data_IF_312894402758
#
_entry.id   IF_312894402758
#
_cell.length_a   1.000
_cell.length_b   1.000
_cell.length_c   1.000
_cell.angle_alpha   90.00
_cell.angle_beta   90.00
_cell.angle_gamma   90.00
#
_symmetry.space_group_name_H-M   'P 1'
#
loop_
_entity.id
_entity.type
_entity.pdbx_description
1 polymer ?
#
# COMPACT_ATOMS: atom_id res chain seq x y z
N UNK A 1 -4.32 -20.45 17.41
CA UNK A 1 -3.23 -19.65 15.92
C UNK A 1 -3.55 -20.52 14.53
N UNK A 2 -3.54 -19.42 13.91
CA UNK A 2 -4.53 -20.54 12.58
C UNK A 2 -2.53 -20.77 12.49
N UNK A 3 -2.21 -22.63 12.27
CA UNK A 3 -1.16 -22.70 11.21
C UNK A 3 -0.83 -21.82 10.06
N UNK A 4 0.18 -20.97 9.95
CA UNK A 4 0.89 -21.05 8.62
C UNK A 4 1.42 -22.05 7.85
N UNK A 5 0.86 -22.43 6.62
CA UNK A 5 2.16 -23.38 6.04
C UNK A 5 2.83 -22.31 5.33
N UNK A 6 4.22 -22.94 4.90
CA UNK A 6 5.42 -22.66 4.89
C UNK A 6 5.89 -23.42 3.46
N UNK A 7 5.65 -23.42 2.25
CA UNK A 7 5.80 -24.38 1.08
C UNK A 7 7.57 -24.67 0.85
N UNK A 8 7.66 -25.62 0.77
CA UNK A 8 9.01 -26.29 0.70
C UNK A 8 9.88 -26.57 -0.24
N UNK A 9 8.89 -26.87 -1.74
CA UNK A 9 9.58 -27.18 -3.05
C UNK A 9 8.75 -26.40 -3.94
N UNK A 10 9.38 -25.38 -4.96
CA UNK A 10 9.02 -25.05 -5.62
C UNK A 10 9.17 -25.51 -7.33
N UNK A 11 7.76 -24.86 -7.84
CA UNK A 11 8.12 -25.07 -9.47
C UNK A 11 9.02 -25.04 -10.25
N UNK A 12 9.37 -25.77 -11.50
CA UNK A 12 10.66 -24.78 -12.52
C UNK A 12 10.50 -23.84 -12.87
N UNK A 13 9.10 -22.91 -13.12
CA UNK A 13 8.72 -22.25 -13.47
C UNK A 13 8.74 -21.14 -12.21
N UNK A 14 8.75 -21.38 -11.06
CA UNK A 14 9.21 -20.21 -10.18
C UNK A 14 10.54 -20.05 -9.73
N UNK A 15 11.42 -21.50 -10.18
CA UNK A 15 12.60 -21.37 -9.69
C UNK A 15 13.57 -20.48 -10.64
N UNK A 16 12.77 -20.66 -11.91
CA UNK A 16 13.35 -19.42 -12.83
C UNK A 16 12.76 -17.87 -12.51
N UNK A 17 11.83 -17.64 -12.22
CA UNK A 17 11.46 -16.09 -12.07
C UNK A 17 12.39 -15.65 -10.84
N UNK A 18 12.75 -16.74 -9.76
CA UNK A 18 13.53 -16.21 -8.46
C UNK A 18 15.12 -15.53 -9.07
N UNK A 19 15.44 -16.58 -9.95
CA UNK A 19 16.98 -15.96 -10.24
C UNK A 19 16.69 -14.59 -11.10
N UNK A 20 15.48 -14.46 -11.85
CA UNK A 20 15.23 -12.88 -12.42
C UNK A 20 15.30 -12.15 -11.66
N UNK A 21 14.79 -12.89 -10.19
CA UNK A 21 14.69 -11.65 -9.37
C UNK A 21 15.84 -11.65 -8.16
N UNK A 22 16.65 -11.82 -8.23
CA UNK A 22 17.99 -11.63 -7.78
C UNK A 22 18.94 -11.08 -8.54
N UNK A 23 18.38 -10.84 -10.04
CA UNK A 23 18.82 -9.73 -11.07
C UNK A 23 18.07 -8.08 -10.88
N UNK A 24 16.69 -8.54 -10.64
CA UNK A 24 16.34 -7.43 -9.93
C UNK A 24 16.70 -6.65 -9.12
N UNK A 25 17.23 -7.39 -7.79
CA UNK A 25 17.23 -6.72 -6.65
C UNK A 25 18.89 -5.97 -7.10
N UNK A 26 19.68 -6.39 -7.41
CA UNK A 26 20.97 -6.00 -8.05
C UNK A 26 20.89 -4.56 -8.66
N UNK A 27 19.94 -4.54 -9.56
CA UNK A 27 19.65 -4.03 -10.56
C UNK A 27 19.29 -2.33 -10.14
N UNK A 28 18.42 -2.49 -8.76
CA UNK A 28 17.94 -1.45 -8.50
C UNK A 28 18.53 -0.34 -7.17
N UNK A 29 19.98 -1.54 -7.04
CA UNK A 29 20.34 -1.05 -5.86
C UNK A 29 20.36 -1.59 -4.54
N UNK A 30 19.57 -2.55 -4.35
CA UNK A 30 19.43 -3.70 -2.95
C UNK A 30 20.27 -4.54 -2.62
N UNK A 31 21.30 -3.86 -1.24
CA UNK A 31 22.25 -5.05 -1.83
C UNK A 31 21.95 -6.02 -1.04
N UNK A 32 22.00 -7.32 -1.60
CA UNK A 32 21.42 -8.67 -0.51
C UNK A 32 21.92 -9.08 0.45
N UNK A 33 23.10 -8.56 1.16
CA UNK A 33 23.62 -8.69 1.93
C UNK A 33 23.11 -7.80 3.46
N UNK A 34 21.85 -7.05 3.09
CA UNK A 34 21.52 -6.85 3.91
C UNK A 34 20.31 -7.40 4.40
N UNK A 35 19.66 -8.79 3.64
CA UNK A 35 18.81 -9.38 3.96
C UNK A 35 19.21 -10.27 5.33
N UNK A 36 21.03 -10.56 5.50
CA UNK A 36 21.27 -11.29 6.90
C UNK A 36 20.50 -12.77 6.68
N UNK A 37 20.21 -12.99 7.58
CA UNK A 37 19.05 -14.35 8.40
C UNK A 37 17.88 -14.16 7.52
N UNK A 38 17.19 -13.16 6.59
CA UNK A 38 15.95 -13.48 6.05
C UNK A 38 15.53 -14.41 4.82
N UNK A 39 14.54 -14.97 5.40
CA UNK A 39 14.40 -15.79 4.09
C UNK A 39 12.70 -15.65 3.20
N UNK A 40 12.82 -15.70 1.92
CA UNK A 40 11.77 -15.47 1.07
C UNK A 40 11.02 -16.34 1.25
N UNK A 41 10.11 -16.68 2.09
CA UNK A 41 9.03 -17.73 2.67
C UNK A 41 7.38 -17.50 1.45
N UNK A 42 7.12 -18.30 0.80
CA UNK A 42 5.41 -18.54 0.19
C UNK A 42 5.04 -19.19 1.66
N UNK A 43 4.03 -18.43 1.89
CA UNK A 43 2.68 -18.48 3.35
C UNK A 43 1.64 -18.27 3.45
N UNK A 44 0.64 -20.00 3.46
CA UNK A 44 -0.19 -19.67 3.41
C UNK A 44 -1.00 -19.95 4.95
N UNK A 45 -1.93 -19.32 4.97
CA UNK A 45 -3.58 -19.58 6.43
C UNK A 45 -4.45 -19.89 5.45
N UNK A 46 -4.59 -21.57 5.19
CA UNK A 46 -5.93 -22.23 4.69
C UNK A 46 -6.74 -22.35 5.81
N UNK A 47 -6.72 -22.40 6.88
CA UNK A 47 -8.21 -22.06 7.79
C UNK A 47 -8.65 -20.90 7.91
N UNK A 48 -7.85 -19.47 7.89
CA UNK A 48 -9.01 -18.25 7.42
C UNK A 48 -9.16 -18.06 6.20
N UNK A 49 -9.15 -18.59 5.29
CA UNK A 49 -9.21 -18.40 3.63
C UNK A 49 -10.57 -19.78 3.56
N UNK A 50 -10.80 -19.80 4.51
CA UNK A 50 -12.17 -21.24 4.70
C UNK A 50 -11.85 -21.96 3.57
N UNK A 51 -13.10 -22.70 3.45
CA UNK A 51 -13.78 -23.63 2.06
C UNK A 51 -14.55 -23.29 1.31
N UNK A 52 -15.75 -22.01 1.50
CA UNK A 52 -16.74 -22.03 0.99
C UNK A 52 -16.81 -20.24 0.17
N UNK A 53 -17.24 -19.87 -0.80
CA UNK A 53 -17.40 -18.61 -1.80
C UNK A 53 -17.91 -17.86 -0.52
N UNK A 54 -17.48 -16.40 -0.24
CA UNK A 54 -18.50 -16.22 0.82
C UNK A 54 -19.19 -15.00 0.15
N UNK A 55 -19.22 -14.71 -0.63
CA UNK A 55 -20.13 -13.44 -1.50
C UNK A 55 -20.19 -13.56 -3.13
N UNK A 56 -20.52 -12.57 -3.84
CA UNK A 56 -21.17 -12.58 -5.21
C UNK A 56 -22.24 -13.98 -5.83
N UNK A 57 -21.69 -14.05 -7.23
CA UNK A 57 -23.23 -14.81 -7.59
C UNK A 57 -22.49 -16.87 -7.76
N UNK A 58 -21.76 -16.45 -6.99
CA UNK A 58 -21.04 -17.66 -6.47
C UNK A 58 -20.79 -18.02 -5.25
N UNK A 59 -21.85 -17.59 -4.21
CA UNK A 59 -21.86 -17.69 -2.93
C UNK A 59 -22.84 -19.10 -2.15
N UNK A 60 -21.90 -19.60 -1.60
CA UNK A 60 -22.23 -21.20 -1.26
C UNK A 60 -21.38 -22.09 -1.49
N UNK A 61 -21.01 -22.24 -2.79
CA UNK A 61 -19.83 -23.12 -3.66
C UNK A 61 -18.30 -22.92 -3.49
N UNK A 62 -18.05 -24.25 -3.18
CA UNK A 62 -16.56 -24.30 -2.55
C UNK A 62 -15.61 -23.77 -3.61
N UNK A 63 -14.45 -22.69 -3.04
CA UNK A 63 -13.60 -21.99 -3.34
C UNK A 63 -12.60 -22.96 -4.12
N UNK A 64 -12.68 -22.10 -5.04
CA UNK A 64 -11.67 -22.97 -6.28
C UNK A 64 -9.73 -22.53 -5.98
N UNK A 65 -9.30 -23.89 -5.84
CA UNK A 65 -8.07 -23.88 -5.64
C UNK A 65 -7.08 -24.24 -6.82
N UNK A 66 -7.25 -24.23 -7.67
CA UNK A 66 -6.60 -24.42 -9.57
C UNK A 66 -7.62 -23.86 -10.11
N UNK A 67 -6.62 -23.32 -11.40
CA UNK A 67 -7.52 -22.40 -12.33
C UNK A 67 -8.58 -23.57 -13.42
N UNK A 68 -8.42 -24.73 -13.61
CA UNK A 68 -9.11 -25.84 -13.93
C UNK A 68 -10.66 -25.39 -13.44
N UNK A 69 -11.12 -25.05 -12.11
CA UNK A 69 -12.18 -25.07 -11.31
C UNK A 69 -12.96 -23.97 -11.29
N UNK A 70 -12.37 -22.81 -11.95
CA UNK A 70 -12.33 -21.35 -12.21
C UNK A 70 -13.29 -21.50 -13.68
N UNK A 71 -14.61 -20.83 -13.30
CA UNK A 71 -15.47 -21.65 -14.73
C UNK A 71 -15.48 -20.53 -15.49
N UNK A 72 -14.78 -19.28 -15.47
CA UNK A 72 -14.94 -18.69 -17.65
C UNK A 72 -13.39 -17.79 -17.27
N UNK A 73 -13.10 -17.61 -18.33
CA UNK A 73 -11.71 -17.03 -18.75
C UNK A 73 -11.67 -15.44 -17.89
N UNK A 74 -12.61 -14.83 -17.92
CA UNK A 74 -12.96 -13.34 -17.30
C UNK A 74 -13.13 -13.41 -15.32
N UNK A 75 -13.30 -14.64 -15.29
CA UNK A 75 -12.96 -14.35 -14.16
C UNK A 75 -11.28 -14.86 -13.56
N UNK A 76 -11.29 -15.63 -14.20
CA UNK A 76 -9.11 -16.06 -14.24
C UNK A 76 -8.83 -14.64 -14.64
N UNK A 77 -9.34 -13.64 -15.54
CA UNK A 77 -8.21 -12.82 -15.93
C UNK A 77 -8.23 -11.65 -14.81
N UNK A 78 -9.73 -11.69 -14.63
CA UNK A 78 -9.83 -10.75 -13.11
C UNK A 78 -8.92 -11.10 -12.12
N UNK A 79 -8.86 -12.53 -11.54
CA UNK A 79 -8.19 -13.39 -10.39
C UNK A 79 -6.46 -12.44 -10.78
N UNK A 80 -6.43 -12.74 -12.46
CA UNK A 80 -4.79 -12.58 -12.38
C UNK A 80 -4.16 -11.14 -12.65
N UNK A 81 -5.18 -10.15 -12.53
CA UNK A 81 -5.49 -9.02 -12.32
C UNK A 81 -5.00 -8.37 -11.18
N UNK A 82 -5.62 -8.80 -10.18
CA UNK A 82 -5.98 -8.14 -8.88
C UNK A 82 -4.06 -8.97 -8.12
N UNK A 83 -3.81 -10.10 -8.48
CA UNK A 83 -2.77 -10.56 -8.23
C UNK A 83 -1.17 -9.99 -8.97
N UNK A 84 -1.21 -9.47 -10.06
CA UNK A 84 -0.37 -8.64 -10.93
C UNK A 84 -0.61 -7.15 -10.16
N UNK A 85 -1.56 -6.21 -9.88
CA UNK A 85 -1.49 -5.48 -9.16
C UNK A 85 -1.07 -5.24 -7.75
N UNK A 86 -1.50 -6.15 -7.08
CA UNK A 86 -0.88 -6.61 -5.83
C UNK A 86 0.82 -6.43 -5.78
N UNK A 87 1.28 -7.73 -6.57
CA UNK A 87 2.80 -7.99 -6.74
C UNK A 87 3.56 -6.65 -6.99
N UNK A 88 2.98 -6.02 -8.05
CA UNK A 88 3.59 -4.58 -8.51
C UNK A 88 4.10 -3.79 -7.57
N UNK A 89 2.37 -3.60 -6.58
CA UNK A 89 3.11 -2.43 -5.33
C UNK A 89 3.82 -2.61 -4.71
N UNK A 90 4.36 -3.97 -4.21
CA UNK A 90 5.33 -4.56 -3.51
C UNK A 90 6.77 -4.31 -3.99
N UNK A 91 7.61 -4.44 -5.43
CA UNK A 91 8.43 -4.17 -5.51
C UNK A 91 8.72 -2.43 -6.01
N UNK A 92 7.55 -1.90 -6.27
CA UNK A 92 7.55 0.02 -6.26
C UNK A 92 8.02 0.55 -5.16
N UNK A 93 7.16 -0.19 -3.71
CA UNK A 93 7.70 0.31 -2.89
C UNK A 93 9.46 0.42 -2.26
N UNK A 94 9.79 -0.92 -2.88
CA UNK A 94 11.37 -1.08 -2.59
C UNK A 94 11.98 -0.03 -3.34
N UNK A 95 11.69 0.11 -4.65
CA UNK A 95 12.28 0.92 -5.96
C UNK A 95 12.00 2.46 -5.21
N UNK A 96 11.17 2.90 -4.70
CA UNK A 96 10.95 3.95 -4.45
C UNK A 96 11.33 4.34 -3.20
N UNK A 97 12.05 3.77 -2.50
CA UNK A 97 12.86 3.97 -1.46
C UNK A 97 14.07 3.44 -0.22
N UNK A 98 14.65 2.40 -1.58
CA UNK A 98 15.94 1.81 -0.85
C UNK A 98 16.94 2.80 -0.68
N UNK A 99 17.02 4.18 -1.62
CA UNK A 99 18.53 4.65 -1.65
C UNK A 99 18.01 5.50 -0.08
N UNK A 100 16.64 5.45 1.14
CA UNK A 100 16.43 6.05 2.07
C UNK A 100 17.99 5.22 3.16
N UNK A 101 18.00 4.41 3.17
CA UNK A 101 18.75 3.83 3.91
C UNK A 101 20.35 4.22 4.20
N UNK A 102 20.26 4.82 3.25
CA UNK A 102 22.12 5.67 3.86
C UNK A 102 21.74 7.41 4.28
N UNK A 103 20.37 7.62 4.23
CA UNK A 103 20.43 8.56 5.25
C UNK A 103 19.31 8.86 6.59
N UNK A 104 19.12 7.57 6.60
CA UNK A 104 18.81 6.77 8.47
C UNK A 104 19.06 7.88 9.34
N UNK A 105 18.11 8.24 9.99
CA UNK A 105 17.79 9.61 11.16
C UNK A 105 18.21 8.45 12.16
N UNK A 106 18.19 7.11 12.70
CA UNK A 106 18.56 6.72 13.53
C UNK A 106 18.54 5.17 12.82
N UNK A 107 19.09 4.13 13.86
CA UNK A 107 19.75 2.65 13.23
C UNK A 107 18.31 1.72 13.50
N UNK A 108 17.45 2.91 14.65
CA UNK A 108 15.99 1.91 14.78
C UNK A 108 15.27 2.27 13.54
N UNK A 109 15.56 3.51 12.93
CA UNK A 109 14.97 3.61 11.69
C UNK A 109 15.22 2.89 10.75
N UNK A 110 16.11 2.69 10.29
CA UNK A 110 17.27 2.19 9.11
C UNK A 110 16.99 0.67 9.31
N UNK A 111 16.95 -0.07 10.20
CA UNK A 111 16.60 -1.09 10.56
C UNK A 111 14.89 -1.55 10.36
N UNK A 112 14.36 -1.08 10.82
CA UNK A 112 12.66 -0.78 10.64
C UNK A 112 12.22 -0.20 9.13
N UNK A 113 13.03 0.12 8.38
CA UNK A 113 12.98 0.60 6.75
C UNK A 113 13.12 -0.61 6.35
N UNK A 114 14.39 -1.32 6.39
CA UNK A 114 15.03 -2.32 6.08
C UNK A 114 14.29 -4.33 6.04
N UNK A 115 13.61 -3.66 7.18
CA UNK A 115 12.39 -4.95 7.68
C UNK A 115 11.59 -4.83 6.43
N UNK A 116 10.54 -3.64 6.40
CA UNK A 116 9.34 -3.30 5.52
C UNK A 116 9.84 -3.91 4.23
N UNK A 117 10.95 -3.45 3.82
CA UNK A 117 11.57 -3.70 2.10
C UNK A 117 12.05 -5.30 1.99
N UNK A 118 12.30 -5.52 3.36
CA UNK A 118 12.06 -7.20 3.05
C UNK A 118 10.53 -7.93 2.95
N UNK A 119 9.63 -7.76 4.18
CA UNK A 119 8.49 -7.81 3.49
C UNK A 119 7.81 -7.84 2.76
N UNK A 120 7.73 -6.50 1.81
CA UNK A 120 7.66 -6.35 0.56
C UNK A 120 8.12 -6.73 -0.40
N UNK A 121 9.41 -7.26 -0.40
CA UNK A 121 9.42 -8.01 -1.61
C UNK A 121 9.20 -9.20 -0.98
N UNK A 122 9.05 -9.82 -0.26
CA UNK A 122 8.26 -11.51 0.23
C UNK A 122 6.49 -11.47 -0.46
N UNK A 123 6.17 -10.10 -0.05
CA UNK A 123 4.42 -10.18 -0.43
C UNK A 123 4.70 -10.21 -1.88
N UNK A 124 5.72 -9.45 -2.96
CA UNK A 124 5.58 -10.03 -4.13
C UNK A 124 6.14 -11.13 -4.76
N UNK A 125 7.18 -11.76 -3.74
CA UNK A 125 7.48 -13.51 -4.11
C UNK A 125 6.35 -14.04 -4.03
N UNK A 126 5.12 -13.40 -3.02
CA UNK A 126 4.46 -14.41 -3.04
C UNK A 126 3.09 -14.61 -4.06
N UNK A 127 2.81 -13.09 -4.36
CA UNK A 127 2.08 -13.05 -5.76
C UNK A 127 2.95 -13.56 -6.95
N UNK A 128 4.17 -13.55 -7.10
CA UNK A 128 4.61 -14.23 -8.43
C UNK A 128 5.07 -15.43 -8.20
N UNK A 129 4.89 -16.36 -6.88
CA UNK A 129 4.34 -18.19 -7.04
C UNK A 129 2.84 -18.15 -7.58
N UNK A 130 2.23 -17.61 -7.07
CA UNK A 130 0.79 -17.35 -7.45
C UNK A 130 0.50 -17.51 -8.77
N UNK A 131 1.23 -16.56 -9.54
CA UNK A 131 1.40 -16.40 -10.85
C UNK A 131 1.83 -17.64 -11.88
N UNK A 132 2.76 -18.20 -11.02
CA UNK A 132 3.78 -18.92 -11.80
C UNK A 132 3.16 -20.15 -11.75
N UNK A 133 2.94 -20.65 -10.56
CA UNK A 133 1.73 -22.05 -9.82
C UNK A 133 0.59 -22.39 -10.51
N UNK A 134 -0.30 -21.57 -10.02
CA UNK A 134 -1.52 -21.55 -10.83
C UNK A 134 -1.90 -20.99 -12.13
N UNK A 135 -1.17 -20.12 -12.76
CA UNK A 135 -1.84 -19.69 -13.92
C UNK A 135 -1.11 -20.04 -15.53
N UNK A 136 0.09 -20.97 -15.14
CA UNK A 136 0.87 -21.45 -16.16
C UNK A 136 1.51 -20.49 -16.95
N UNK A 137 1.70 -20.61 -18.22
CA UNK A 137 2.47 -20.13 -18.99
C UNK A 137 2.09 -18.25 -19.29
N UNK A 138 0.80 -17.92 -19.22
CA UNK A 138 0.11 -16.83 -18.46
C UNK A 138 0.21 -16.05 -17.24
N UNK A 139 0.64 -16.70 -16.24
CA UNK A 139 0.82 -16.31 -15.29
C UNK A 139 2.49 -16.19 -14.86
N UNK A 140 3.19 -17.42 -15.58
CA UNK A 140 4.38 -16.63 -15.93
C UNK A 140 4.99 -15.68 -16.62
N UNK A 141 4.16 -15.33 -18.02
CA UNK A 141 4.75 -13.59 -18.41
C UNK A 141 3.80 -12.78 -17.22
N UNK A 142 2.85 -12.97 -16.84
CA UNK A 142 2.36 -11.77 -15.97
C UNK A 142 4.11 -11.19 -14.47
N UNK A 143 4.03 -12.66 -14.03
CA UNK A 143 5.02 -12.66 -12.96
C UNK A 143 6.55 -11.90 -13.76
N UNK A 144 7.24 -12.54 -14.50
CA UNK A 144 7.94 -11.52 -15.57
C UNK A 144 7.68 -9.95 -15.76
N UNK A 145 7.19 -9.67 -15.97
CA UNK A 145 6.71 -8.03 -15.73
C UNK A 145 6.71 -7.34 -14.71
N UNK A 146 6.00 -7.90 -13.49
CA UNK A 146 6.55 -7.51 -12.04
C UNK A 146 8.05 -6.81 -11.82
N UNK A 147 8.48 -7.73 -12.39
CA UNK A 147 10.48 -7.40 -12.59
C UNK A 147 10.69 -6.75 -13.78
N UNK A 148 10.25 -6.44 -14.76
CA UNK A 148 10.48 -5.65 -15.92
C UNK A 148 10.18 -4.22 -15.96
N UNK A 149 9.29 -3.68 -14.69
CA UNK A 149 8.80 -2.58 -14.24
C UNK A 149 9.35 -2.06 -13.61
N UNK A 150 9.67 -0.53 -13.09
CA UNK A 150 10.22 0.25 -12.55
C UNK A 150 9.36 1.30 -12.03
N UNK A 151 9.41 2.16 -10.77
CA UNK A 151 9.00 3.36 -10.37
C UNK A 151 9.49 4.40 -10.42
N UNK A 152 10.83 4.13 -10.68
CA UNK A 152 12.24 5.07 -11.08
C UNK A 152 11.82 5.87 -13.07
N UNK A 153 11.58 5.06 -13.84
CA UNK A 153 10.87 4.94 -14.88
C UNK A 153 9.67 5.52 -15.31
N UNK A 154 8.83 5.32 -14.10
CA UNK A 154 7.31 5.73 -14.11
C UNK A 154 6.79 4.72 -14.50
N UNK A 155 7.27 3.35 -14.57
CA UNK A 155 6.07 2.71 -15.86
C UNK A 155 5.54 1.61 -14.20
N UNK A 156 5.45 1.73 -13.22
CA UNK A 156 4.80 0.96 -12.22
C UNK A 156 3.14 1.22 -12.77
N UNK A 157 2.57 0.44 -12.26
CA UNK A 157 0.69 0.24 -12.45
C UNK A 157 0.12 1.13 -12.01
N UNK A 158 0.20 1.72 -10.83
CA UNK A 158 -0.18 2.40 -9.73
C UNK A 158 0.76 4.05 -10.07
N UNK A 159 -0.32 5.13 -10.14
CA UNK A 159 0.22 6.41 -10.35
C UNK A 159 1.24 6.90 -8.98
N UNK A 160 0.35 6.42 -7.93
CA UNK A 160 0.91 6.45 -6.45
C UNK A 160 2.63 6.05 -6.07
N UNK A 161 2.57 4.44 -6.78
CA UNK A 161 3.67 4.19 -6.93
C UNK A 161 4.83 4.24 -7.80
N UNK A 162 4.46 5.40 -8.47
CA UNK A 162 5.71 6.61 -9.43
C UNK A 162 5.92 7.27 -8.57
N UNK A 163 5.08 7.50 -7.58
CA UNK A 163 5.59 9.39 -6.77
C UNK A 163 7.15 9.07 -6.12
N UNK A 164 7.86 10.06 -6.32
CA UNK A 164 9.14 10.30 -5.31
C UNK A 164 8.80 9.78 -4.03
N UNK A 165 9.33 9.46 -3.32
CA UNK A 165 9.94 9.08 -1.85
C UNK A 165 11.32 9.79 -1.83
N UNK A 166 11.76 10.86 -1.14
CA UNK A 166 12.84 11.81 -1.80
C UNK A 166 13.49 12.03 -0.27
N UNK A 167 12.53 11.89 1.08
CA UNK A 167 12.85 11.71 2.58
C UNK A 167 12.19 11.02 3.60
N UNK A 168 13.23 11.09 4.61
CA UNK A 168 12.26 10.33 5.48
C UNK A 168 10.99 10.81 6.06
N UNK A 169 10.20 11.57 6.02
CA UNK A 169 9.39 12.29 6.27
C UNK A 169 8.16 11.82 5.04
N UNK A 170 8.27 12.02 3.58
CA UNK A 170 7.70 11.04 3.21
C UNK A 170 7.60 9.35 3.03
N UNK A 171 8.73 8.88 3.52
CA UNK A 171 8.70 7.12 3.78
C UNK A 171 7.89 7.29 4.98
N UNK A 172 7.75 7.87 6.02
CA UNK A 172 6.95 7.92 7.06
C UNK A 172 5.23 7.88 7.11
N UNK A 173 5.01 9.23 6.08
CA UNK A 173 3.76 9.43 5.57
C UNK A 173 3.26 8.37 4.53
N UNK A 174 4.49 7.49 3.85
CA UNK A 174 3.72 6.06 3.02
C UNK A 174 3.24 5.04 3.35
N UNK A 175 4.61 5.11 4.45
CA UNK A 175 4.16 3.81 5.19
C UNK A 175 2.79 3.96 6.31
N UNK A 176 2.06 5.15 6.56
CA UNK A 176 1.10 5.36 7.26
C UNK A 176 0.02 5.59 6.16
N UNK A 177 0.16 6.10 5.14
CA UNK A 177 -1.13 6.65 3.80
C UNK A 177 -0.87 5.29 3.08
N UNK A 178 -0.13 4.90 2.51
CA UNK A 178 -0.08 4.12 1.51
C UNK A 178 -0.18 2.84 1.72
N UNK A 179 0.92 2.40 2.20
CA UNK A 179 0.64 0.96 2.78
C UNK A 179 -0.64 0.37 4.03
N UNK A 180 -1.43 1.50 4.28
CA UNK A 180 -2.96 1.48 4.86
C UNK A 180 -4.06 1.09 3.93
N UNK A 181 -3.02 1.40 2.55
CA UNK A 181 -4.81 0.96 1.82
C UNK A 181 -4.29 -0.64 1.46
N UNK A 182 -3.23 -0.77 1.30
CA UNK A 182 -2.63 -1.87 1.18
C UNK A 182 -3.35 -3.14 2.31
N UNK A 183 -3.24 -2.80 3.48
CA UNK A 183 -4.10 -3.53 4.95
C UNK A 183 -5.22 -3.49 3.72
N UNK A 184 -6.28 -2.29 3.34
CA UNK A 184 -7.45 -2.37 2.98
C UNK A 184 -7.68 -3.64 1.93
N UNK A 185 -6.15 -3.45 0.91
CA UNK A 185 -6.78 -4.73 -0.63
C UNK A 185 -6.57 -5.76 0.03
N UNK A 186 -5.56 -6.18 0.98
CA UNK A 186 -5.07 -7.79 1.27
C UNK A 186 -6.50 -8.18 2.34
N UNK A 187 -6.74 -7.33 3.31
CA UNK A 187 -8.25 -7.48 3.86
C UNK A 187 -9.58 -7.99 2.99
N UNK A 188 -9.61 -7.03 1.85
CA UNK A 188 -10.69 -7.46 0.58
C UNK A 188 -10.50 -8.80 0.11
N UNK A 189 -9.30 -8.96 -0.31
CA UNK A 189 -8.89 -10.15 -1.17
C UNK A 189 -8.70 -11.05 0.00
N UNK A 190 -8.66 -10.98 1.16
CA UNK A 190 -8.96 -12.28 2.42
C UNK A 190 -10.22 -13.24 1.74
N UNK A 191 -11.11 -12.41 1.13
CA UNK A 191 -12.20 -13.68 1.48
C UNK A 191 -12.63 -14.05 -0.29
N UNK A 192 -11.53 -13.82 -1.17
CA UNK A 192 -11.40 -14.20 -2.29
C UNK A 192 -11.81 -15.67 -2.95
N UNK A 193 -12.87 -15.98 -3.79
CA UNK A 193 -13.10 -17.07 -4.08
C UNK A 193 -12.40 -18.14 -4.76
N UNK A 194 -11.03 -17.18 -5.32
CA UNK A 194 -10.05 -17.89 -5.10
C UNK A 194 -8.95 -18.86 -4.07
N UNK A 195 -8.95 -19.46 -3.50
CA UNK A 195 -8.96 -20.18 -2.25
C UNK A 195 -6.85 -19.93 -2.01
N UNK A 196 -6.46 -19.88 -3.04
CA UNK A 196 -5.03 -19.82 -2.94
C UNK A 196 -4.39 -17.82 -2.87
N UNK A 197 -5.23 -17.44 -3.53
CA UNK A 197 -5.00 -15.86 -2.83
C UNK A 197 -5.18 -15.68 -1.93
N UNK A 198 -7.12 -16.21 -1.23
CA UNK A 198 -7.28 -16.06 0.23
C UNK A 198 -6.52 -16.44 1.27
N UNK A 199 -5.77 -17.68 0.96
CA UNK A 199 -5.03 -17.96 1.85
C UNK A 199 -3.97 -17.16 1.93
N UNK A 200 -2.87 -16.55 1.16
CA UNK A 200 -1.97 -15.64 1.14
C UNK A 200 -1.82 -14.38 1.77
N UNK A 201 -3.37 -14.14 1.98
CA UNK A 201 -3.35 -12.72 2.65
C UNK A 201 -3.26 -12.77 4.54
N UNK A 202 -3.50 -13.81 5.02
CA UNK A 202 -3.59 -13.57 6.42
C UNK A 202 -2.09 -13.17 7.12
N UNK A 203 -0.52 -13.99 6.32
CA UNK A 203 0.47 -13.84 6.82
C UNK A 203 0.70 -12.72 6.15
N UNK A 204 0.39 -12.06 4.99
CA UNK A 204 1.02 -10.55 4.63
C UNK A 204 0.10 -9.45 5.79
N UNK A 205 -0.74 -9.70 6.03
CA UNK A 205 -1.67 -8.17 7.00
C UNK A 205 -1.03 -8.45 8.24
N UNK A 206 -0.40 -9.57 8.62
CA UNK A 206 -0.25 -9.63 10.01
C UNK A 206 1.68 -9.02 9.87
N UNK A 207 2.34 -9.20 8.51
CA UNK A 207 3.32 -7.81 8.42
C UNK A 207 3.01 -6.83 8.39
N UNK A 208 2.26 -6.57 7.20
CA UNK A 208 2.00 -5.30 7.15
C UNK A 208 1.09 -3.95 8.93
N UNK A 209 0.94 -4.96 9.88
CA UNK A 209 0.60 -4.37 11.14
C UNK A 209 1.96 -3.79 11.43
N UNK A 210 3.53 -4.42 10.94
CA UNK A 210 4.43 -3.81 11.52
C UNK A 210 4.77 -2.11 10.68
N UNK A 211 4.61 -2.26 9.41
CA UNK A 211 4.49 -1.06 8.22
C UNK A 211 3.72 -0.07 8.73
N UNK A 212 2.68 0.38 9.34
CA UNK A 212 1.61 1.37 9.54
C UNK A 212 1.63 1.93 10.85
N UNK A 213 2.57 0.76 11.89
CA UNK A 213 3.12 1.34 12.98
C UNK A 213 4.34 1.82 13.04
N UNK A 214 4.89 1.52 12.03
CA UNK A 214 6.46 2.28 11.74
C UNK A 214 6.17 3.44 10.99
N UNK A 215 5.20 3.73 10.19
CA UNK A 215 4.67 5.17 9.71
C UNK A 215 4.51 6.29 11.08
N UNK A 216 3.19 5.53 11.43
CA UNK A 216 2.35 6.02 12.71
C UNK A 216 3.43 6.42 13.76
N UNK A 217 3.86 5.82 14.11
CA UNK A 217 5.65 6.11 15.27
C UNK A 217 6.24 7.14 14.44
N UNK A 218 6.90 6.50 13.52
CA UNK A 218 7.51 7.79 13.15
C UNK A 218 6.76 9.21 12.88
N UNK A 219 5.71 9.21 12.32
CA UNK A 219 5.01 10.71 12.22
C UNK A 219 5.02 11.28 14.06
N UNK A 220 4.47 10.29 14.67
CA UNK A 220 4.40 10.69 15.92
C UNK A 220 5.84 11.35 16.69
N UNK A 221 6.49 10.57 16.60
CA UNK A 221 7.95 10.71 16.91
C UNK A 221 8.25 12.59 16.25
N UNK A 222 7.90 12.73 15.47
CA UNK A 222 8.06 14.18 14.35
C UNK A 222 7.49 15.15 15.49
N UNK A 223 5.81 15.40 15.25
CA UNK A 223 4.99 15.79 16.07
C UNK A 223 5.76 16.20 17.22
N UNK A 224 5.72 15.12 18.36
CA UNK A 224 6.49 15.57 19.79
C UNK A 224 7.87 15.97 19.77
N UNK A 225 8.55 15.40 18.62
CA UNK A 225 9.70 16.41 18.58
C UNK A 225 9.59 17.87 18.36
N UNK A 226 8.80 18.12 17.57
CA UNK A 226 8.92 19.18 17.07
C UNK A 226 9.47 20.25 16.57
N UNK A 227 10.58 20.00 15.95
CA UNK A 227 11.14 21.09 15.43
C UNK A 227 10.51 21.07 13.37
N UNK A 228 10.01 19.68 13.30
CA UNK A 228 9.27 20.04 12.13
C UNK A 228 7.67 20.77 12.52
N UNK A 229 7.38 22.20 12.49
CA UNK A 229 5.98 22.47 12.80
C UNK A 229 4.93 21.56 12.06
N UNK A 230 3.66 21.36 12.94
CA UNK A 230 2.54 20.36 12.75
C UNK A 230 1.88 21.50 11.77
N UNK A 231 1.94 22.44 11.19
CA UNK A 231 1.18 23.49 10.06
C UNK A 231 1.82 22.83 9.06
N UNK A 232 3.48 22.48 9.19
CA UNK A 232 4.65 22.46 7.84
C UNK A 232 4.38 20.47 7.53
N UNK A 233 4.44 20.12 8.54
CA UNK A 233 3.94 18.82 8.57
C UNK A 233 2.77 18.10 7.62
N UNK A 234 1.70 19.16 7.93
CA UNK A 234 0.02 18.97 7.14
C UNK A 234 -0.43 19.17 5.49
N UNK A 235 1.27 19.35 5.33
CA UNK A 235 1.39 19.98 3.71
C UNK A 235 1.68 18.70 3.49
N UNK A 236 2.69 17.62 3.97
CA UNK A 236 2.76 16.27 3.40
C UNK A 236 1.96 15.26 3.74
N UNK A 237 0.81 15.45 4.70
CA UNK A 237 -0.18 14.93 5.10
C UNK A 237 -0.82 15.02 3.99
N UNK A 238 -1.45 16.47 3.72
CA UNK A 238 -2.25 16.37 2.36
C UNK A 238 -1.73 15.72 1.17
N UNK A 239 -0.42 15.90 0.80
CA UNK A 239 0.16 15.25 -0.80
C UNK A 239 -0.66 13.77 -0.08
N UNK A 240 0.36 12.86 0.67
CA UNK A 240 -0.41 11.72 0.78
C UNK A 240 -1.52 10.78 0.95
N UNK A 241 -1.98 12.10 1.72
CA UNK A 241 -3.77 11.39 2.02
C UNK A 241 -4.05 11.40 0.32
N UNK A 242 -4.09 12.32 -0.42
CA UNK A 242 -4.48 12.15 -1.35
C UNK A 242 -4.24 11.76 -2.60
N UNK A 243 -2.75 10.93 -2.54
CA UNK A 243 -2.20 9.97 -3.20
C UNK A 243 -2.38 8.56 -2.88
N UNK A 244 -2.94 8.46 -1.54
CA UNK A 244 -3.35 7.27 -0.95
C UNK A 244 -4.74 7.32 -1.47
N UNK A 245 -6.04 8.11 -1.89
CA UNK A 245 -6.96 7.78 -1.99
C UNK A 245 -7.46 7.41 -3.62
N UNK A 246 -6.65 7.73 -4.15
CA UNK A 246 -6.29 7.42 -5.45
C UNK A 246 -6.28 6.36 -6.02
N UNK A 247 -5.61 5.25 -4.60
CA UNK A 247 -5.31 3.64 -5.03
C UNK A 247 -6.88 2.83 -4.98
N UNK A 248 -7.62 3.27 -4.32
CA UNK A 248 -9.42 3.15 -4.70
C UNK A 248 -9.65 2.85 -5.80
N UNK A 249 -9.10 3.58 -7.06
CA UNK A 249 -9.31 3.73 -7.92
C UNK A 249 -10.54 4.58 -8.14
N UNK A 250 -11.68 4.47 -9.80
CA UNK A 250 -12.99 5.00 -10.08
C UNK A 250 -13.81 5.05 -9.05
N UNK A 251 -14.86 5.97 -8.95
CA UNK A 251 -15.78 5.69 -8.23
C UNK A 251 -16.97 4.38 -8.90
N UNK A 252 -17.60 4.68 -10.52
CA UNK A 252 -18.04 3.91 -11.07
C UNK A 252 -17.09 2.70 -11.81
N UNK A 253 -16.67 1.88 -10.80
CA UNK A 253 -15.70 0.74 -11.38
C UNK A 253 -15.98 -0.21 -12.08
N UNK A 254 -16.77 -0.37 -13.59
CA UNK A 254 -17.02 -1.68 -13.85
C UNK A 254 -16.23 -3.02 -13.14
N UNK A 255 -14.90 -2.84 -12.99
CA UNK A 255 -14.12 -3.32 -13.20
C UNK A 255 -14.19 -4.14 -11.37
N UNK A 256 -14.44 -3.31 -10.49
CA UNK A 256 -14.44 -3.69 -9.23
C UNK A 256 -15.89 -4.16 -8.64
N UNK A 257 -16.70 -3.78 -9.24
CA UNK A 257 -18.17 -4.48 -9.38
C UNK A 257 -18.24 -5.91 -10.39
N UNK A 258 -17.25 -6.51 -11.30
CA UNK A 258 -17.35 -7.59 -11.69
C UNK A 258 -16.25 -8.38 -10.74
N UNK A 259 -14.99 -7.79 -10.32
CA UNK A 259 -14.82 -8.75 -9.28
C UNK A 259 -15.50 -8.71 -8.09
N UNK A 260 -16.31 -8.15 -7.45
CA UNK A 260 -17.40 -8.66 -6.52
C UNK A 260 -17.91 -9.36 -7.47
N UNK A 261 -18.47 -9.20 -7.99
CA UNK A 261 -19.89 -10.23 -8.40
C UNK A 261 -19.39 -11.94 -8.77
N UNK A 262 -17.63 -11.67 -9.25
CA UNK A 262 -17.06 -13.06 -9.16
C UNK A 262 -16.62 -13.83 -8.20
N UNK A 263 -16.75 -12.95 -6.84
CA UNK A 263 -16.63 -13.37 -5.36
C UNK A 263 -14.95 -13.27 -5.31
N UNK A 264 -14.71 -12.93 -6.50
CA UNK A 264 -13.07 -12.32 -6.23
C UNK A 264 -12.48 -11.30 -5.23
N UNK A 265 -12.97 -10.10 -4.99
CA UNK A 265 -12.74 -9.10 -3.80
C UNK A 265 -14.18 -9.04 -3.23
N UNK A 266 -14.47 -8.75 -2.01
CA UNK A 266 -14.93 -8.47 -1.24
C UNK A 266 -15.47 -7.12 -0.83
N UNK A 267 -16.11 -6.59 0.15
CA UNK A 267 -15.93 -5.25 1.12
C UNK A 267 -14.71 -5.33 2.18
N UNK A 268 -14.22 -3.92 2.67
CA UNK A 268 -13.34 -4.16 3.59
C UNK A 268 -14.04 -5.55 4.83
N UNK A 269 -15.16 -5.16 4.95
CA UNK A 269 -16.23 -5.60 6.33
C UNK A 269 -16.80 -6.49 5.68
N UNK A 270 -16.68 -7.11 4.78
CA UNK A 270 -17.54 -8.28 4.07
C UNK A 270 -17.90 -9.36 5.25
N UNK A 271 -16.99 -9.95 5.51
CA UNK A 271 -17.12 -10.86 7.34
C UNK A 271 -18.04 -10.20 8.22
N UNK A 272 -17.79 -9.16 8.57
CA UNK A 272 -18.42 -8.23 9.73
C UNK A 272 -19.76 -7.93 9.28
N UNK A 273 -20.14 -7.07 8.58
CA UNK A 273 -21.36 -6.47 7.46
C UNK A 273 -22.74 -7.76 7.65
N UNK A 274 -23.67 -7.41 8.30
CA UNK A 274 -24.73 -7.93 8.33
C UNK A 274 -26.22 -6.69 6.91
N UNK A 275 -25.34 -5.91 6.30
CA UNK A 275 -26.17 -5.46 5.20
C UNK A 275 -25.35 -5.59 3.90
N UNK A 276 -26.56 -6.00 3.01
CA UNK A 276 -26.66 -6.20 1.56
C UNK A 276 -25.67 -5.32 0.79
N UNK A 277 -24.18 -5.60 0.20
CA UNK A 277 -23.48 -5.03 -0.87
C UNK A 277 -24.00 -4.20 -1.68
N UNK A 278 -23.56 -3.03 -1.90
CA UNK A 278 -24.26 -2.33 -3.23
C UNK A 278 -22.52 -2.86 -4.04
N UNK A 279 -23.41 -3.18 -5.04
CA UNK A 279 -22.13 -4.31 -6.11
C UNK A 279 -22.17 -3.58 -6.85
N UNK A 280 -22.70 -1.89 -7.17
CA UNK A 280 -22.35 -1.00 -8.34
C UNK A 280 -21.61 -0.38 -7.93
N UNK A 281 -21.00 0.04 -6.59
CA UNK A 281 -19.79 1.00 -5.76
C UNK A 281 -18.97 0.51 -4.33
N UNK A 282 -18.87 -0.77 -4.59
CA UNK A 282 -17.77 -1.90 -3.60
C UNK A 282 -17.00 -0.86 -3.07
N UNK A 283 -16.60 0.22 -4.01
CA UNK A 283 -14.80 0.77 -3.59
C UNK A 283 -15.40 1.84 -2.67
N UNK A 284 -16.52 2.34 -2.58
CA UNK A 284 -16.92 4.15 -1.83
C UNK A 284 -17.01 3.23 -0.70
N UNK A 285 -17.70 2.20 0.41
CA UNK A 285 -17.66 1.87 1.38
C UNK A 285 -16.44 1.73 2.02
N UNK A 286 -15.46 0.88 1.11
CA UNK A 286 -13.90 0.75 1.77
C UNK A 286 -12.98 2.17 1.77
N UNK A 287 -13.31 2.88 0.87
CA UNK A 287 -12.67 4.13 1.27
C UNK A 287 -13.38 4.94 2.71
N UNK A 288 -14.39 5.42 2.68
CA UNK A 288 -15.21 5.58 3.64
C UNK A 288 -14.11 4.88 5.24
N UNK A 289 -14.25 3.66 4.95
CA UNK A 289 -13.55 3.20 6.33
C UNK A 289 -12.26 3.48 6.93
N UNK A 290 -11.52 3.87 5.29
CA UNK A 290 -9.85 3.95 5.10
C UNK A 290 -10.26 5.29 5.90
N UNK A 291 -10.55 6.33 5.58
CA UNK A 291 -10.69 7.46 5.90
C UNK A 291 -11.28 8.12 7.35
N UNK A 292 -12.19 7.25 7.44
CA UNK A 292 -11.90 7.21 9.15
C UNK A 292 -11.33 6.76 9.73
N UNK A 293 -10.10 5.62 10.01
CA UNK A 293 -9.12 5.14 10.26
C UNK A 293 -8.16 6.45 10.25
N UNK A 294 -8.10 7.09 9.43
CA UNK A 294 -6.73 7.96 9.27
C UNK A 294 -7.35 9.04 9.73
N UNK A 295 -8.43 9.42 9.87
CA UNK A 295 -8.98 10.46 10.77
C UNK A 295 -8.72 10.12 12.28
N UNK A 296 -8.56 9.40 12.93
CA UNK A 296 -8.51 8.73 14.24
C UNK A 296 -7.24 8.69 14.41
N UNK A 297 -6.60 8.32 13.80
CA UNK A 297 -4.87 8.16 13.66
C UNK A 297 -4.13 9.69 13.69
N UNK A 298 -5.11 10.73 12.60
CA UNK A 298 -3.98 11.96 13.27
C UNK A 298 -4.53 12.56 13.83
N UNK A 299 -5.93 12.34 14.79
CA UNK A 299 -5.93 12.59 16.10
C UNK A 299 -5.26 12.48 17.07
N UNK A 300 -5.04 10.89 16.99
CA UNK A 300 -3.46 10.59 17.76
C UNK A 300 -2.64 10.41 17.79
N UNK A 301 -1.88 10.99 16.54
CA UNK A 301 -0.76 11.39 16.72
C UNK A 301 -0.62 12.87 16.97
N UNK A 302 -1.82 13.58 16.27
CA UNK A 302 -1.81 15.18 17.46
C UNK A 302 -1.63 15.39 18.63
N UNK A 303 -2.10 14.30 19.39
CA UNK A 303 -1.82 14.25 21.26
C UNK A 303 -0.49 14.33 21.76
N UNK A 304 0.21 14.44 20.96
CA UNK A 304 1.76 14.17 21.00
C UNK A 304 2.58 15.68 20.91
N UNK A 305 2.06 16.62 20.17
CA UNK A 305 2.58 18.08 20.06
C UNK A 305 2.61 18.74 21.01
N UNK A 306 3.51 19.84 20.59
CA UNK A 306 4.03 21.04 21.30
C UNK A 306 2.64 21.87 21.59
N UNK A 307 2.75 22.76 23.01
CA UNK A 307 1.39 23.26 23.03
C UNK A 307 1.63 24.63 22.13
N UNK A 308 0.47 24.70 21.82
CA UNK A 308 0.12 25.88 20.80
C UNK A 308 0.41 25.41 19.31
N UNK A 309 0.87 24.33 19.03
CA UNK A 309 0.49 23.41 17.45
C UNK A 309 -0.93 23.00 17.06
N UNK A 310 -1.27 23.58 15.64
CA UNK A 310 -2.47 22.75 15.38
C UNK A 310 -2.56 21.11 15.34
N UNK A 311 -3.93 20.85 15.59
CA UNK A 311 -3.62 19.00 15.17
C UNK A 311 -3.36 19.12 14.10
N UNK A 312 -3.13 17.47 13.52
CA UNK A 312 -2.79 17.51 11.94
C UNK A 312 -4.77 17.05 11.32
N UNK A 313 -4.98 16.96 10.65
CA UNK A 313 -6.20 16.33 10.29
C UNK A 313 -6.45 15.68 8.59
N UNK A 314 -7.35 15.11 8.10
CA UNK A 314 -7.21 14.40 6.99
C UNK A 314 -7.97 15.59 6.19
N UNK A 315 -7.42 16.23 4.58
CA UNK A 315 -8.24 16.64 3.64
C UNK A 315 -9.35 16.02 3.58
N UNK A 316 -10.20 16.65 2.57
CA UNK A 316 -11.53 16.30 2.44
C UNK A 316 -11.06 15.35 1.15
N UNK A 317 -11.83 14.45 0.46
CA UNK A 317 -11.95 13.21 -0.26
C UNK A 317 -11.46 13.95 -1.93
N UNK A 318 -12.36 15.09 -1.99
CA UNK A 318 -12.02 15.72 -2.73
C UNK A 318 -10.88 16.56 -3.15
N UNK A 319 -9.91 16.82 -2.34
CA UNK A 319 -9.36 17.71 -2.23
C UNK A 319 -7.60 16.90 -3.61
N UNK A 320 -7.50 17.34 -3.87
CA UNK A 320 -5.91 16.62 -5.04
C UNK A 320 -5.95 15.22 -5.63
N UNK A 321 -7.50 14.76 -6.33
CA UNK A 321 -7.79 14.15 -6.81
C UNK A 321 -7.25 13.92 -8.11
N UNK A 322 -6.62 12.98 -8.67
CA UNK A 322 -6.42 12.25 -10.23
C UNK A 322 -6.57 11.78 -10.19
N UNK A 323 -7.97 10.59 -9.42
CA UNK A 323 -8.60 9.76 -10.32
C UNK A 323 -10.11 9.90 -9.88
N UNK A 324 -11.13 9.24 -10.47
CA UNK A 324 -12.48 9.34 -10.21
C UNK A 324 -13.31 10.57 -9.98
N UNK A 325 -14.70 10.71 -9.70
CA UNK A 325 -15.26 11.72 -9.73
C UNK A 325 -14.82 13.09 -9.98
N UNK A 326 -13.84 13.49 -9.02
CA UNK A 326 -13.21 14.82 -8.87
C UNK A 326 -11.42 14.98 -9.14
N UNK A 327 -11.51 13.78 -10.59
CA UNK A 327 -9.91 14.25 -10.91
C UNK A 327 -10.45 15.71 -11.97
N UNK A 328 -9.38 16.37 -12.28
CA UNK A 328 -9.28 17.40 -12.63
C UNK A 328 -10.29 18.84 -12.05
N UNK A 329 -10.96 18.52 -11.11
CA UNK A 329 -11.76 19.77 -10.31
C UNK A 329 -10.85 20.29 -9.09
N UNK A 330 -11.57 21.51 -8.66
CA UNK A 330 -10.30 22.13 -7.68
C UNK A 330 -11.47 22.59 -6.28
N UNK A 331 -10.92 21.46 -5.83
CA UNK A 331 -11.56 21.87 -4.33
C UNK A 331 -10.56 22.23 -3.16
N UNK A 332 -11.08 22.77 -2.34
CA UNK A 332 -10.40 23.23 -0.58
C UNK A 332 -9.84 21.46 -0.01
N UNK A 333 -8.65 22.19 0.75
CA UNK A 333 -8.86 20.97 2.01
C UNK A 333 -10.21 20.64 2.56
N UNK A 334 -11.66 21.34 2.96
CA UNK A 334 -12.77 21.41 3.48
C UNK A 334 -13.57 21.01 2.47
N UNK A 335 -13.14 20.89 1.14
CA UNK A 335 -13.84 20.14 -0.40
C UNK A 335 -15.17 21.14 -0.76
N UNK A 336 -14.74 22.26 -0.58
CA UNK A 336 -15.46 23.45 -1.39
C UNK A 336 -14.55 23.51 -2.78
N UNK A 337 -15.87 24.01 -3.28
CA UNK A 337 -15.18 23.90 -5.01
C UNK A 337 -14.52 25.57 -4.40
N UNK A 338 -13.41 25.16 -5.50
CA UNK A 338 -12.13 26.77 -5.61
C UNK A 338 -12.60 27.70 -6.50
N UNK A 339 -13.18 28.76 -6.06
CA UNK A 339 -13.48 29.87 -6.47
C UNK A 339 -12.22 30.66 -6.81
N UNK A 340 -11.61 31.14 -8.01
CA UNK A 340 -10.46 31.50 -8.61
C UNK A 340 -9.69 31.42 -10.14
N UNK A 341 -8.91 32.02 -10.61
CA UNK A 341 -8.12 31.90 -11.66
C UNK A 341 -6.84 30.87 -11.19
N UNK A 342 -6.03 30.69 -12.83
CA UNK A 342 -5.22 29.22 -12.55
C UNK A 342 -4.46 29.62 -11.82
N UNK A 343 -4.00 30.71 -11.40
CA UNK A 343 -2.79 31.40 -10.68
C UNK A 343 -3.43 31.09 -8.98
N UNK A 344 -4.83 31.75 -8.91
CA UNK A 344 -5.07 31.75 -7.83
C UNK A 344 -4.94 30.32 -7.31
N UNK A 345 -5.35 29.05 -8.12
CA UNK A 345 -5.35 27.49 -7.39
C UNK A 345 -3.96 27.44 -6.75
N UNK A 346 -2.89 27.98 -7.91
CA UNK A 346 -1.28 27.19 -7.90
C UNK A 346 -1.32 28.21 -6.65
N UNK A 347 -1.12 29.02 -6.07
CA UNK A 347 -0.88 29.92 -4.92
C UNK A 347 -1.39 28.90 -3.83
N UNK A 348 -2.66 28.65 -4.22
CA UNK A 348 -3.91 28.44 -2.93
C UNK A 348 -2.89 26.39 -2.86
N UNK A 349 -2.01 25.91 -4.02
CA UNK A 349 -1.96 24.67 -3.56
C UNK A 349 -0.15 24.97 -3.05
N UNK A 350 0.56 25.69 -3.60
CA UNK A 350 1.84 25.94 -3.27
C UNK A 350 1.71 26.93 -1.30
N UNK A 351 0.26 27.04 -0.56
CA UNK A 351 -0.05 27.15 0.53
C UNK A 351 0.17 25.89 1.19
N UNK A 352 -0.70 24.69 0.87
CA UNK A 352 -1.32 23.56 1.10
C UNK A 352 -0.26 22.09 0.71
N UNK A 353 0.25 22.25 -0.06
CA UNK A 353 0.87 20.96 -0.68
C UNK A 353 2.67 21.62 -0.12
N UNK A 354 3.93 20.59 -0.27
CA UNK A 354 4.69 20.70 -0.11
C UNK A 354 5.11 21.38 -1.75
N UNK A 355 5.83 22.63 -2.02
CA UNK A 355 6.23 23.06 -2.55
C UNK A 355 7.98 23.43 -2.74
N UNK A 356 9.01 23.51 -4.00
CA UNK A 356 10.14 23.41 -3.88
C UNK A 356 10.82 23.96 -2.58
N UNK A 357 10.25 24.99 -2.14
CA UNK A 357 10.63 25.84 -1.54
C UNK A 357 10.76 25.06 -0.03
N UNK A 358 9.35 24.42 0.17
CA UNK A 358 9.51 23.84 1.75
C UNK A 358 10.18 22.84 1.50
N UNK A 359 10.38 22.10 0.15
CA UNK A 359 11.56 20.49 0.55
C UNK A 359 12.87 21.19 0.41
N UNK A 360 13.31 22.42 0.59
CA UNK A 360 14.69 23.24 0.61
C UNK A 360 14.77 23.31 1.89
N UNK A 361 13.87 24.29 2.78
CA UNK A 361 13.33 24.11 4.08
C UNK A 361 13.62 23.03 4.97
N UNK A 362 12.79 22.23 4.63
CA UNK A 362 12.64 20.81 5.22
C UNK A 362 14.05 20.22 5.25
N UNK A 363 14.90 20.06 4.10
CA UNK A 363 16.01 19.43 4.02
C UNK A 363 17.23 20.46 4.54
N UNK A 364 17.39 21.35 4.54
CA UNK A 364 18.20 22.01 4.70
C UNK A 364 18.01 22.82 6.17
N UNK A 365 17.21 23.18 6.29
CA UNK A 365 17.03 23.72 7.74
C UNK A 365 16.53 22.79 8.95
N UNK A 366 15.18 22.18 8.69
CA UNK A 366 14.72 21.10 9.64
C UNK A 366 15.45 20.01 9.78
N UNK A 367 15.81 19.37 8.86
CA UNK A 367 16.42 17.98 8.64
C UNK A 367 17.86 17.99 9.01
N UNK A 368 18.35 19.06 9.44
CA UNK A 368 19.63 19.34 10.07
C UNK A 368 19.54 19.35 11.39
N UNK A 369 18.61 19.29 11.84
CA UNK A 369 18.67 19.65 13.50
C UNK A 369 17.85 18.29 14.31
N UNK A 370 17.76 17.87 15.32
CA UNK A 370 17.71 16.65 16.27
C UNK A 370 15.70 16.41 15.85
N UNK A 371 15.37 16.21 14.11
CA UNK A 371 14.32 16.20 13.86
C UNK A 371 13.23 15.49 14.16
N UNK A 372 13.74 14.41 14.81
CA UNK A 372 12.91 12.87 14.90
C UNK A 372 13.36 12.44 16.31
N UNK A 373 12.27 11.88 17.43
CA UNK A 373 12.93 12.07 18.90
C UNK A 373 13.36 10.59 18.61
N UNK A 374 14.93 10.60 19.25
CA UNK A 374 15.61 8.74 19.20
C UNK A 374 14.94 8.24 19.82
N UNK A 375 14.86 7.36 19.38
CA UNK A 375 14.32 5.26 19.96
C UNK A 375 15.74 4.64 19.50
N UNK A 376 16.04 3.46 20.70
CA UNK A 376 16.54 2.37 20.94
C UNK A 376 15.95 1.34 19.75
N UNK A 377 16.90 0.69 18.94
CA UNK A 377 16.47 -0.64 18.64
C UNK A 377 16.58 -1.94 20.05
N UNK A 378 15.68 -2.32 19.89
CA UNK A 378 15.49 -3.29 21.57
C UNK A 378 15.80 -4.62 20.35
N UNK A 379 15.61 -4.85 19.50
CA UNK A 379 15.88 -6.30 18.94
C UNK A 379 17.66 -6.62 18.92
N UNK A 380 17.73 -8.30 18.97
CA UNK A 380 18.62 -9.13 18.42
C UNK A 380 19.24 -8.80 17.25
#
# INVERSE_FOLDING_TARGET
MAETEIVQDYSPNFEQWIRDFSEWQTRIGFDPSWLGDYRFDIKFDWDTAGSTIEFGDFEGMPKWQRRMQIPQQNIRDAIISMVSVQGDTEFASVEQQNHLLETAPTEYDKKSALRIMCEEQRHGWQMAYLLCTYFGEHGVREAAKLLERNAQEGTRILGSFNEPIDHWLDFFCFTHFIDRDGKFQLKMLSTSSFKPLAASMGPMLKEESFHLGTGANGLRRIVKQGVIPCAFLQKYVNKWVSTGLDLFGTDDSTSAQWAYVFGVKGRYDERESSEEADRLHPNEASREFYFQELRDEMRRISTARIEGEPELFIPSDRFNRGIGKFSGKRYTLDGEMFEGNDSDWQAYLDEVLPSDEDEDRLMNDYMQQEWIQYRDWKGD
#
